data_IF_380085625672
#
_entry.id   IF_380085625672
#
_cell.length_a   1.000
_cell.length_b   1.000
_cell.length_c   1.000
_cell.angle_alpha   90.00
_cell.angle_beta   90.00
_cell.angle_gamma   90.00
#
_symmetry.space_group_name_H-M   'P 1'
#
loop_
_entity.id
_entity.type
_entity.pdbx_description
1 polymer ?
#
# COMPACT_ATOMS: atom_id res chain seq x y z
N UNK A 1 -33.70 4.43 -17.68
CA UNK A 1 -32.55 3.59 -17.90
C UNK A 1 -31.53 3.91 -16.53
N UNK A 2 -31.81 3.00 -15.51
CA UNK A 2 -31.24 3.02 -14.32
C UNK A 2 -30.14 2.04 -14.07
N UNK A 3 -28.71 3.01 -13.69
CA UNK A 3 -27.87 1.93 -13.64
C UNK A 3 -27.60 2.17 -12.23
N UNK A 4 -27.97 0.78 -11.72
CA UNK A 4 -27.45 -0.28 -10.69
C UNK A 4 -26.58 -0.21 -10.72
N UNK A 5 -24.85 0.48 -9.92
CA UNK A 5 -23.79 -0.33 -9.50
C UNK A 5 -23.83 -1.22 -8.61
N UNK A 6 -24.11 -2.59 -8.83
CA UNK A 6 -23.33 -3.07 -8.01
C UNK A 6 -22.26 -3.52 -7.63
N UNK A 7 -21.51 -2.65 -6.66
CA UNK A 7 -20.43 -3.09 -6.14
C UNK A 7 -19.60 -3.73 -4.84
N UNK A 8 -19.73 -4.99 -5.59
CA UNK A 8 -19.23 -6.15 -5.15
C UNK A 8 -17.46 -5.78 -4.38
N UNK A 9 -17.57 -5.16 -3.64
CA UNK A 9 -17.11 -4.64 -2.50
C UNK A 9 -16.35 -6.17 -1.25
N UNK A 10 -15.61 -7.05 -2.52
CA UNK A 10 -14.80 -8.34 -1.87
C UNK A 10 -13.74 -8.10 -1.02
N UNK A 11 -13.56 -7.44 0.22
CA UNK A 11 -12.37 -7.27 0.79
C UNK A 11 -11.70 -7.79 2.10
N UNK A 12 -12.52 -8.71 2.13
CA UNK A 12 -11.75 -9.91 2.91
C UNK A 12 -11.02 -10.91 2.96
N UNK A 13 -10.06 -10.78 2.17
CA UNK A 13 -9.00 -11.94 2.05
C UNK A 13 -7.94 -11.74 2.68
N UNK A 14 -7.40 -10.12 2.87
CA UNK A 14 -6.42 -9.67 3.10
C UNK A 14 -6.49 -9.78 5.04
N UNK A 15 -7.62 -9.90 5.41
CA UNK A 15 -7.45 -9.79 7.10
C UNK A 15 -7.79 -11.16 7.69
N UNK A 16 -8.66 -11.92 6.80
CA UNK A 16 -8.49 -13.70 7.43
C UNK A 16 -6.86 -14.37 7.42
N UNK A 17 -6.13 -13.85 6.33
CA UNK A 17 -4.94 -14.20 6.20
C UNK A 17 -4.08 -13.91 7.64
N UNK A 18 -3.95 -12.52 7.39
CA UNK A 18 -3.33 -12.10 8.86
C UNK A 18 -3.97 -12.26 10.31
N UNK A 19 -5.01 -12.82 10.33
CA UNK A 19 -5.83 -13.35 11.52
C UNK A 19 -5.27 -14.65 11.70
N UNK A 20 -4.53 -15.25 11.01
CA UNK A 20 -4.22 -17.00 10.78
C UNK A 20 -2.90 -17.18 11.12
N UNK A 21 -2.44 -16.33 10.39
CA UNK A 21 -0.88 -15.55 10.93
C UNK A 21 -0.58 -15.58 12.29
N UNK A 22 -1.52 -14.43 13.08
CA UNK A 22 -1.98 -13.88 14.18
C UNK A 22 -2.05 -15.29 15.39
N UNK A 23 -3.06 -15.75 14.89
CA UNK A 23 -3.41 -17.29 16.18
C UNK A 23 -2.44 -18.47 15.85
N UNK A 24 -1.25 -18.28 14.95
CA UNK A 24 -0.42 -19.60 14.34
C UNK A 24 0.59 -18.91 15.62
N UNK A 25 0.80 -18.03 16.04
CA UNK A 25 2.12 -17.02 16.92
C UNK A 25 1.46 -17.16 18.07
N UNK A 26 0.57 -17.26 18.65
CA UNK A 26 -0.39 -17.41 19.98
C UNK A 26 -0.60 -18.65 20.71
N UNK A 27 -0.86 -19.92 19.78
CA UNK A 27 -0.47 -21.12 20.12
C UNK A 27 1.41 -21.53 20.36
N UNK A 28 2.21 -20.91 19.98
CA UNK A 28 3.59 -20.91 20.42
C UNK A 28 3.67 -22.37 19.69
N UNK A 29 3.27 -21.90 18.49
CA UNK A 29 4.03 -23.38 17.62
C UNK A 29 5.28 -22.87 16.77
N UNK A 30 5.62 -21.82 16.92
CA UNK A 30 6.59 -21.16 16.23
C UNK A 30 7.27 -19.99 16.93
N UNK A 31 8.45 -20.14 17.50
CA UNK A 31 9.54 -19.02 18.16
C UNK A 31 10.54 -18.41 17.44
N UNK A 32 9.22 -18.17 16.14
CA UNK A 32 10.42 -17.36 14.79
C UNK A 32 9.79 -15.42 15.14
N UNK A 33 11.31 -15.21 14.73
CA UNK A 33 10.70 -13.50 14.81
C UNK A 33 9.69 -12.84 14.00
N UNK A 34 8.95 -12.40 14.88
CA UNK A 34 7.72 -11.45 14.67
C UNK A 34 7.57 -10.47 13.24
N UNK A 35 9.05 -10.32 12.24
CA UNK A 35 8.65 -9.41 11.38
C UNK A 35 8.04 -10.95 10.36
N UNK A 36 7.97 -11.90 10.27
CA UNK A 36 7.37 -12.87 9.30
C UNK A 36 5.90 -12.90 9.37
N UNK A 37 5.22 -12.59 10.51
CA UNK A 37 3.86 -12.14 11.13
C UNK A 37 3.67 -11.16 10.14
N UNK A 38 3.87 -10.01 10.11
CA UNK A 38 3.27 -8.61 9.55
C UNK A 38 4.00 -8.71 8.13
N UNK A 39 4.59 -9.57 7.26
CA UNK A 39 5.41 -9.92 6.02
C UNK A 39 4.15 -9.79 5.02
N UNK A 40 2.84 -9.40 4.81
CA UNK A 40 1.63 -9.75 4.05
C UNK A 40 1.14 -8.05 3.97
N UNK A 41 1.28 -7.50 5.57
CA UNK A 41 1.39 -5.87 5.65
C UNK A 41 2.88 -4.78 4.98
N UNK A 42 4.23 -5.90 5.29
CA UNK A 42 4.85 -5.16 5.10
C UNK A 42 4.60 -5.07 3.24
N UNK A 43 4.45 -5.82 2.68
CA UNK A 43 3.74 -6.08 1.11
C UNK A 43 3.12 -4.94 0.66
N UNK A 44 2.07 -5.04 1.48
CA UNK A 44 1.66 -3.17 1.27
C UNK A 44 1.65 -2.17 1.34
N UNK A 45 2.59 -1.60 2.42
CA UNK A 45 3.46 -0.90 3.26
C UNK A 45 4.40 -0.18 1.95
N UNK A 46 5.09 -1.44 1.80
CA UNK A 46 5.95 -1.33 0.55
C UNK A 46 5.62 -0.46 -0.41
N UNK A 47 4.38 -1.23 -0.98
CA UNK A 47 4.11 -0.11 -2.68
C UNK A 47 3.42 0.90 -1.94
N UNK A 48 2.98 0.87 -1.18
CA UNK A 48 2.38 2.42 -0.43
C UNK A 48 3.33 3.22 -0.64
N UNK A 49 4.89 3.08 0.11
CA UNK A 49 5.86 3.48 -0.03
C UNK A 49 6.78 4.30 -1.62
N UNK A 50 6.50 3.25 -2.46
CA UNK A 50 6.76 3.36 -3.75
C UNK A 50 6.41 4.40 -4.27
N UNK A 51 4.64 4.43 -4.07
CA UNK A 51 3.90 5.14 -4.65
C UNK A 51 4.16 6.59 -4.43
N UNK A 52 4.38 6.82 -3.03
CA UNK A 52 4.27 8.24 -2.78
C UNK A 52 5.42 8.49 -3.38
N UNK A 53 6.56 8.58 -3.42
CA UNK A 53 8.29 8.45 -3.61
C UNK A 53 7.99 9.14 -5.29
N UNK A 54 7.62 8.15 -6.24
CA UNK A 54 6.77 8.24 -7.08
C UNK A 54 6.29 9.79 -7.60
N UNK A 55 4.89 9.85 -6.88
CA UNK A 55 4.07 10.54 -6.73
C UNK A 55 4.99 12.07 -6.47
N UNK A 56 5.74 12.20 -5.51
CA UNK A 56 6.76 13.57 -4.80
C UNK A 56 7.58 13.61 -5.93
N UNK A 57 8.44 12.67 -6.61
CA UNK A 57 9.65 13.05 -7.89
C UNK A 57 8.56 13.84 -8.72
N UNK A 58 7.76 13.01 -9.18
CA UNK A 58 6.93 14.11 -10.59
C UNK A 58 6.44 15.01 -10.14
N UNK A 59 5.86 15.75 -8.92
CA UNK A 59 5.42 16.79 -8.64
C UNK A 59 6.92 17.94 -8.72
N UNK A 60 7.83 17.48 -7.76
CA UNK A 60 9.28 18.14 -7.87
C UNK A 60 9.30 18.09 -9.32
N UNK A 61 9.43 17.37 -10.00
CA UNK A 61 9.90 17.89 -11.42
C UNK A 61 8.79 18.51 -12.09
N UNK A 62 7.78 18.55 -12.26
CA UNK A 62 6.97 19.75 -12.91
C UNK A 62 6.77 20.82 -12.27
N UNK A 63 7.11 21.15 -10.79
CA UNK A 63 7.49 22.31 -10.41
C UNK A 63 8.80 22.89 -10.67
N UNK A 64 9.58 22.27 -11.16
CA UNK A 64 10.87 22.30 -11.79
C UNK A 64 10.81 23.13 -13.21
N UNK A 65 9.39 22.43 -13.95
CA UNK A 65 9.82 22.39 -15.33
C UNK A 65 8.36 23.87 -15.55
N UNK A 66 7.92 24.37 -14.68
CA UNK A 66 6.90 25.45 -14.40
C UNK A 66 7.93 26.60 -14.32
N UNK A 67 8.93 26.36 -12.97
CA UNK A 67 9.54 27.73 -12.94
C UNK A 67 10.52 28.48 -13.92
N UNK A 68 11.38 26.88 -14.93
CA UNK A 68 12.15 27.19 -15.67
C UNK A 68 11.59 27.64 -16.48
N UNK A 69 10.37 27.63 -17.40
CA UNK A 69 9.94 28.19 -18.87
C UNK A 69 9.05 29.35 -18.56
N UNK A 70 8.90 29.86 -16.98
CA UNK A 70 8.49 31.22 -16.65
C UNK A 70 9.62 32.31 -16.18
N UNK A 71 10.84 31.62 -16.28
CA UNK A 71 11.90 32.62 -16.22
C UNK A 71 12.96 32.88 -17.50
N UNK A 72 12.33 32.60 -18.83
CA UNK A 72 13.21 32.53 -20.14
C UNK A 72 11.76 33.78 -20.75
N UNK A 73 11.51 34.79 -19.90
CA UNK A 73 11.02 35.83 -20.61
C UNK A 73 12.32 37.07 -20.19
#
# INVERSE_FOLDING_TARGET
MDNHKTSSAGSGGAWILFLIFLILKLTHVINWSWWWVTAPLWGSAIIAIISIIIIVTIINKNDKKITKHGRKI
#
